data_IF_405032600374
#
_entry.id   IF_405032600374
#
_cell.length_a   1.000
_cell.length_b   1.000
_cell.length_c   1.000
_cell.angle_alpha   90.00
_cell.angle_beta   90.00
_cell.angle_gamma   90.00
#
_symmetry.space_group_name_H-M   'P 1'
#
loop_
_entity.id
_entity.type
_entity.pdbx_description
1 polymer ?
#
# COMPACT_ATOMS: atom_id res chain seq x y z
N UNK A 1 7.48 -5.82 -20.30
CA UNK A 1 6.65 -6.52 -19.50
C UNK A 1 5.84 -5.55 -18.70
N UNK A 2 4.39 -5.22 -18.34
CA UNK A 2 4.10 -4.23 -17.10
C UNK A 2 3.89 -5.75 -16.35
N UNK A 3 4.47 -5.52 -15.63
CA UNK A 3 3.77 -6.51 -14.34
C UNK A 3 2.60 -5.55 -13.36
N UNK A 4 1.47 -6.30 -13.30
CA UNK A 4 0.28 -5.85 -12.43
C UNK A 4 0.31 -5.50 -11.75
N UNK A 5 1.06 -6.59 -10.59
CA UNK A 5 0.87 -6.85 -8.87
C UNK A 5 2.36 -6.68 -8.44
N UNK A 6 1.73 -6.10 -7.30
CA UNK A 6 3.08 -5.84 -6.04
C UNK A 6 2.87 -6.53 -4.85
N UNK A 7 4.08 -7.20 -4.40
CA UNK A 7 4.07 -7.92 -3.14
C UNK A 7 3.93 -6.49 -1.88
N UNK A 8 3.22 -6.29 -1.09
CA UNK A 8 3.31 -5.71 -0.14
C UNK A 8 4.19 -6.23 1.01
N UNK A 9 4.03 -7.54 0.95
CA UNK A 9 4.36 -8.42 1.87
C UNK A 9 3.41 -8.85 2.70
N UNK A 10 2.04 -8.92 2.50
CA UNK A 10 1.14 -9.09 3.02
C UNK A 10 -0.07 -9.94 2.45
N UNK A 11 -1.36 -9.89 3.04
CA UNK A 11 -2.04 -10.60 2.47
C UNK A 11 -2.85 -9.91 1.20
N UNK A 12 -2.63 -8.53 1.28
CA UNK A 12 -2.98 -7.43 0.01
C UNK A 12 -2.23 -7.55 -1.05
N UNK A 13 -3.03 -7.36 -2.47
CA UNK A 13 -2.72 -7.91 -3.58
C UNK A 13 -2.15 -6.37 -3.90
N UNK A 14 -0.99 -5.17 -4.05
CA UNK A 14 -1.20 -4.08 -4.80
C UNK A 14 -1.31 -3.73 -5.91
N UNK A 15 -1.07 -2.98 -6.92
CA UNK A 15 -0.73 -2.64 -7.62
C UNK A 15 -0.46 -1.03 -7.93
N UNK A 16 0.62 -0.35 -8.39
CA UNK A 16 1.04 0.98 -8.98
C UNK A 16 0.88 1.36 -9.69
N UNK A 17 -0.58 2.09 -10.43
CA UNK A 17 -0.91 2.44 -11.74
C UNK A 17 -0.30 4.05 -12.19
N UNK A 18 0.15 4.29 -13.14
CA UNK A 18 0.22 5.48 -13.72
C UNK A 18 -0.34 5.88 -15.12
N UNK A 19 -1.15 6.99 -15.56
CA UNK A 19 -1.56 7.87 -15.79
C UNK A 19 -0.51 7.51 -17.29
N UNK A 20 -0.75 7.98 -18.83
CA UNK A 20 0.31 8.23 -19.81
C UNK A 20 1.42 8.61 -19.54
N UNK A 21 1.07 10.09 -18.97
CA UNK A 21 1.93 11.09 -19.21
C UNK A 21 3.16 10.74 -17.86
N UNK A 22 2.59 10.33 -16.92
CA UNK A 22 3.60 9.92 -15.96
C UNK A 22 4.34 7.89 -16.33
N UNK A 23 3.62 7.40 -16.96
CA UNK A 23 4.35 6.42 -17.46
C UNK A 23 5.79 6.67 -18.60
N UNK A 24 4.92 7.26 -19.17
CA UNK A 24 5.79 7.43 -20.68
C UNK A 24 7.02 8.61 -19.87
N UNK A 25 7.22 9.32 -18.89
CA UNK A 25 8.23 10.05 -18.48
C UNK A 25 8.80 9.05 -17.20
N UNK A 26 8.18 8.16 -17.02
CA UNK A 26 9.25 7.29 -16.18
C UNK A 26 10.20 6.62 -17.01
N UNK A 27 9.66 5.95 -18.34
CA UNK A 27 10.39 5.10 -19.43
C UNK A 27 11.48 5.81 -20.03
N UNK A 28 11.07 6.75 -20.70
CA UNK A 28 12.40 8.14 -21.00
C UNK A 28 13.13 8.64 -19.93
N UNK A 29 12.76 8.53 -19.22
CA UNK A 29 13.67 9.05 -17.90
C UNK A 29 14.80 7.71 -17.49
N UNK A 30 14.14 6.34 -17.84
CA UNK A 30 14.39 5.15 -17.37
C UNK A 30 14.66 5.01 -15.86
N UNK A 31 13.68 5.77 -15.36
CA UNK A 31 13.66 5.89 -13.46
C UNK A 31 13.04 4.45 -12.97
N UNK A 32 13.13 3.31 -13.41
CA UNK A 32 12.89 1.59 -13.51
C UNK A 32 14.30 1.01 -13.55
N UNK A 33 15.30 1.86 -13.63
CA UNK A 33 16.76 1.37 -13.78
C UNK A 33 17.76 1.68 -12.50
N UNK A 34 17.72 0.54 -11.19
CA UNK A 34 18.65 0.87 -10.36
C UNK A 34 20.05 1.14 -10.44
N UNK A 35 20.20 0.83 -11.83
CA UNK A 35 22.05 1.12 -11.63
C UNK A 35 22.29 2.82 -12.16
N UNK A 36 20.91 3.07 -13.08
CA UNK A 36 21.38 4.30 -13.36
C UNK A 36 20.58 5.78 -12.36
N UNK A 37 19.75 4.96 -11.79
CA UNK A 37 19.39 6.15 -10.59
C UNK A 37 20.75 5.90 -8.82
N UNK A 38 21.25 4.95 -9.55
CA UNK A 38 22.93 4.99 -8.56
C UNK A 38 23.58 5.45 -9.42
N UNK A 39 23.87 5.66 -10.12
CA UNK A 39 24.49 6.41 -11.11
C UNK A 39 24.43 8.13 -10.85
N UNK A 40 23.01 9.00 -10.90
CA UNK A 40 22.48 9.74 -10.54
C UNK A 40 22.70 9.96 -9.95
N UNK A 41 22.50 10.03 -8.33
CA UNK A 41 22.88 9.74 -7.32
C UNK A 41 24.59 9.78 -6.48
N UNK A 42 25.01 8.53 -7.49
CA UNK A 42 26.84 9.09 -6.75
C UNK A 42 27.54 9.62 -7.64
N UNK A 43 26.74 10.32 -8.56
CA UNK A 43 27.51 11.13 -9.49
C UNK A 43 27.87 12.68 -9.23
N UNK A 44 26.69 13.09 -7.51
CA UNK A 44 27.05 13.83 -7.02
C UNK A 44 26.71 15.45 -7.47
N UNK A 45 25.87 15.37 -8.02
CA UNK A 45 25.67 16.77 -9.12
C UNK A 45 24.40 17.57 -8.70
N UNK A 46 24.06 17.37 -7.18
CA UNK A 46 23.43 18.79 -6.32
C UNK A 46 22.12 18.43 -6.63
N UNK A 47 21.65 17.52 -7.49
CA UNK A 47 20.33 17.54 -7.83
C UNK A 47 19.62 16.20 -6.53
N UNK A 48 19.04 16.58 -5.40
CA UNK A 48 18.79 16.22 -4.42
C UNK A 48 16.86 15.76 -5.02
N UNK A 49 16.83 15.63 -6.28
CA UNK A 49 15.54 15.32 -6.52
C UNK A 49 15.93 14.70 -8.16
N UNK A 50 15.25 13.71 -8.30
CA UNK A 50 14.97 13.14 -10.15
C UNK A 50 13.79 14.90 -10.55
N UNK A 51 13.79 14.83 -11.67
CA UNK A 51 13.17 15.61 -11.95
C UNK A 51 12.12 15.36 -12.16
N UNK A 52 11.21 16.48 -11.64
CA UNK A 52 9.79 16.69 -11.37
C UNK A 52 8.87 16.01 -12.43
N UNK A 53 7.89 15.22 -12.13
CA UNK A 53 6.89 14.39 -12.92
C UNK A 53 5.90 15.47 -13.55
N UNK A 54 5.79 15.28 -14.45
CA UNK A 54 4.37 16.36 -15.70
C UNK A 54 3.25 16.60 -14.59
N UNK A 55 3.12 18.11 -14.79
CA UNK A 55 2.15 18.55 -14.05
C UNK A 55 0.51 17.52 -13.96
N UNK A 56 0.60 16.62 -15.00
CA UNK A 56 -0.55 16.23 -15.77
C UNK A 56 -0.85 14.65 -14.87
N UNK A 57 0.97 14.37 -14.58
CA UNK A 57 0.64 12.73 -13.34
C UNK A 57 0.31 12.38 -12.97
N UNK A 58 -0.76 11.47 -12.85
CA UNK A 58 -1.72 10.83 -11.72
C UNK A 58 -1.25 9.60 -11.69
N UNK A 59 -1.11 9.14 -10.38
CA UNK A 59 -1.15 8.14 -9.75
C UNK A 59 -1.80 6.83 -8.92
N UNK A 60 -2.35 5.91 -9.06
CA UNK A 60 -2.37 5.11 -8.21
C UNK A 60 -2.67 4.03 -7.42
N UNK A 61 -2.34 3.80 -6.68
CA UNK A 61 -1.95 2.65 -5.52
C UNK A 61 -3.05 2.20 -5.21
N UNK A 62 -3.42 0.83 -6.14
CA UNK A 62 -4.85 -0.04 -5.53
C UNK A 62 -4.34 -0.91 -4.70
N UNK A 63 -5.60 -1.58 -3.74
CA UNK A 63 -5.01 -2.24 -3.15
C UNK A 63 -6.18 -3.29 -3.29
N UNK A 64 -5.88 -4.84 -3.29
CA UNK A 64 -6.99 -5.67 -3.76
C UNK A 64 -6.85 -6.78 -2.77
N UNK A 65 -8.50 -7.30 -2.28
CA UNK A 65 -8.51 -8.05 -1.56
C UNK A 65 -8.80 -9.63 -2.25
N UNK A 66 -8.36 -11.06 -2.31
CA UNK A 66 -8.54 -12.04 -2.78
C UNK A 66 -10.00 -12.20 -2.45
N UNK A 67 -10.97 -13.01 -3.40
CA UNK A 67 -12.13 -13.06 -2.62
C UNK A 67 -12.40 -14.67 -3.73
N UNK A 68 -12.87 -15.76 -2.55
CA UNK A 68 -13.04 -16.67 -3.26
C UNK A 68 -14.38 -17.03 -4.13
N UNK A 69 -14.35 -17.50 -5.60
CA UNK A 69 -15.22 -17.60 -6.23
C UNK A 69 -16.71 -18.47 -5.91
N UNK A 70 -16.41 -19.61 -4.66
CA UNK A 70 -17.50 -20.32 -4.61
C UNK A 70 -17.73 -21.02 -3.05
N UNK A 71 -17.09 -19.59 -2.66
CA UNK A 71 -17.11 -19.38 -0.59
C UNK A 71 -17.59 -18.40 0.01
N UNK A 72 -17.71 -18.51 0.83
CA UNK A 72 -17.36 -17.01 2.47
C UNK A 72 -15.89 -16.56 1.80
N UNK A 73 -15.24 -15.16 1.92
CA UNK A 73 -14.56 -14.50 2.01
C UNK A 73 -14.86 -13.95 3.63
N UNK A 74 -13.47 -13.63 4.59
CA UNK A 74 -13.33 -12.81 5.45
C UNK A 74 -12.89 -11.10 4.77
N UNK A 75 -13.01 -10.25 5.28
CA UNK A 75 -12.48 -9.18 5.16
C UNK A 75 -12.46 -8.51 6.63
N UNK A 76 -11.18 -8.06 7.39
CA UNK A 76 -10.90 -7.42 8.15
C UNK A 76 -11.71 -6.23 7.96
N UNK A 77 -12.64 -5.03 9.17
CA UNK A 77 -12.79 -3.66 8.62
C UNK A 77 -12.48 -3.05 9.80
N UNK A 78 -11.76 -1.72 9.36
CA UNK A 78 -11.70 -0.78 10.44
C UNK A 78 -12.70 0.10 10.49
N UNK A 79 -12.83 0.33 11.92
CA UNK A 79 -14.13 0.69 12.83
C UNK A 79 -13.06 1.85 13.75
N UNK A 80 -11.82 2.60 13.47
CA UNK A 80 -11.44 3.47 13.98
C UNK A 80 -10.79 2.75 15.87
N UNK A 81 -10.54 1.44 16.34
CA UNK A 81 -10.59 0.75 17.36
C UNK A 81 -9.15 1.10 18.00
N UNK A 82 -8.70 1.81 17.00
CA UNK A 82 -7.27 2.31 17.98
C UNK A 82 -7.06 4.04 18.56
N UNK A 83 -6.71 4.31 19.27
CA UNK A 83 -6.32 5.81 19.37
C UNK A 83 -5.99 6.38 18.52
N UNK A 84 -5.65 7.98 18.40
CA UNK A 84 -5.20 8.83 17.03
C UNK A 84 -3.85 8.83 17.72
N UNK A 85 -3.39 8.43 18.68
CA UNK A 85 -2.11 8.81 18.92
C UNK A 85 -1.48 7.46 19.15
N UNK A 86 -2.03 6.58 18.71
CA UNK A 86 -1.38 4.68 18.62
C UNK A 86 -0.24 4.84 17.72
N UNK A 87 0.89 4.65 18.44
CA UNK A 87 2.45 4.13 17.63
C UNK A 87 3.09 3.10 17.33
N UNK A 88 2.21 1.99 17.80
CA UNK A 88 2.35 0.61 17.58
C UNK A 88 1.70 0.10 16.18
N UNK A 89 2.43 -1.10 15.70
CA UNK A 89 1.52 -2.17 14.98
C UNK A 89 0.32 -2.28 15.06
N UNK A 90 -0.92 -1.92 13.75
CA UNK A 90 -1.87 -1.87 13.76
C UNK A 90 -2.11 -2.27 12.40
N UNK A 91 -1.92 -4.12 12.36
CA UNK A 91 -2.16 -4.59 11.16
C UNK A 91 -3.40 -5.06 10.96
N UNK A 92 -3.95 -5.11 9.86
CA UNK A 92 -5.75 -5.95 9.90
C UNK A 92 -5.70 -7.18 10.91
N UNK A 93 -4.78 -8.05 10.96
CA UNK A 93 -5.23 -9.02 11.80
C UNK A 93 -5.41 -8.73 13.16
N UNK A 94 -4.93 -8.03 13.84
CA UNK A 94 -5.20 -7.28 15.14
C UNK A 94 -6.78 -6.33 14.76
N UNK A 95 -7.33 -6.52 13.77
CA UNK A 95 -8.60 -5.82 13.80
C UNK A 95 -9.49 -6.61 14.74
N UNK A 96 -10.92 -6.21 14.97
CA UNK A 96 -11.92 -6.96 16.10
C UNK A 96 -12.87 -6.63 15.47
N UNK A 97 -13.23 -6.10 13.98
CA UNK A 97 -14.11 -6.32 13.11
C UNK A 97 -14.50 -7.36 12.09
N UNK A 98 -15.06 -8.30 11.19
CA UNK A 98 -14.77 -8.88 9.91
C UNK A 98 -16.18 -8.26 9.00
N UNK A 99 -15.88 -8.70 7.96
CA UNK A 99 -17.46 -8.57 7.37
C UNK A 99 -16.97 -10.11 6.27
N UNK A 100 -18.08 -10.54 5.93
CA UNK A 100 -18.11 -11.83 5.12
C UNK A 100 -18.49 -11.27 3.28
N UNK A 101 -17.56 -11.47 2.60
CA UNK A 101 -18.04 -11.67 1.55
C UNK A 101 -18.59 -12.76 0.90
N UNK A 102 -19.61 -12.94 0.19
CA UNK A 102 -20.65 -13.83 -0.48
C UNK A 102 -20.78 -13.85 -2.16
N UNK A 103 -19.81 -13.78 -3.04
CA UNK A 103 -20.29 -14.10 -4.64
C UNK A 103 -21.13 -14.68 -5.05
N UNK A 104 -22.18 -15.76 -4.48
CA UNK A 104 -22.53 -16.42 -4.63
C UNK A 104 -24.12 -16.08 -4.42
N UNK A 105 -24.16 -14.88 -3.37
CA UNK A 105 -25.63 -14.37 -3.12
C UNK A 105 -25.75 -13.10 -3.77
N UNK A 106 -25.98 -12.73 -4.88
CA UNK A 106 -26.25 -11.46 -5.13
C UNK A 106 -27.32 -10.23 -4.37
N UNK A 107 -27.81 -10.27 -3.73
CA UNK A 107 -28.78 -9.76 -2.83
C UNK A 107 -29.11 -11.02 -1.60
N UNK A 108 -27.62 -10.48 -0.80
CA UNK A 108 -28.09 -11.35 0.93
C UNK A 108 -29.35 -10.46 1.72
N UNK A 109 -30.30 -11.04 2.30
CA UNK A 109 -31.05 -10.91 2.95
C UNK A 109 -30.29 -9.82 3.90
N UNK A 110 -31.02 -8.13 4.31
CA UNK A 110 -29.90 -7.38 5.51
C UNK A 110 -30.10 -7.67 6.94
N UNK A 111 -28.79 -7.97 7.39
CA UNK A 111 -28.23 -8.36 8.24
C UNK A 111 -28.02 -10.08 8.92
N UNK A 112 -28.08 -11.11 7.68
CA UNK A 112 -27.39 -11.95 7.19
C UNK A 112 -25.89 -12.05 7.94
N UNK A 113 -26.03 -12.90 8.73
CA UNK A 113 -24.33 -13.23 9.36
C UNK A 113 -23.61 -14.63 8.73
N UNK A 114 -22.22 -14.50 8.07
CA UNK A 114 -21.91 -15.66 7.81
C UNK A 114 -20.39 -15.95 8.45
N UNK A 115 -19.65 -17.22 8.63
CA UNK A 115 -18.85 -17.24 9.06
C UNK A 115 -17.50 -18.01 8.10
N UNK A 116 -16.26 -17.95 7.98
CA UNK A 116 -15.51 -18.19 7.78
C UNK A 116 -13.85 -18.08 8.39
N UNK A 117 -13.05 -19.05 7.95
CA UNK A 117 -11.69 -18.94 8.41
C UNK A 117 -10.49 -17.86 7.77
N UNK A 118 -9.91 -17.40 8.16
CA UNK A 118 -8.71 -16.95 7.85
C UNK A 118 -7.79 -16.07 8.02
N UNK A 119 -6.63 -15.72 7.63
CA UNK A 119 -5.67 -15.32 8.20
C UNK A 119 -4.25 -16.71 8.26
N UNK A 120 -4.15 -18.13 7.20
CA UNK A 120 -3.43 -19.26 7.48
C UNK A 120 -2.15 -18.87 6.80
N UNK A 121 -1.32 -19.57 8.05
CA UNK A 121 0.63 -19.22 7.64
C UNK A 121 1.13 -18.11 7.69
N UNK A 122 -0.01 -17.11 8.74
CA UNK A 122 0.44 -15.55 8.88
C UNK A 122 1.04 -15.58 10.01
N UNK A 123 2.45 -14.79 9.98
CA UNK A 123 2.98 -14.78 11.05
C UNK A 123 2.79 -12.95 11.97
N UNK A 124 2.58 -12.71 13.30
CA UNK A 124 2.31 -11.62 13.92
C UNK A 124 3.76 -10.85 13.58
N UNK A 125 3.81 -9.57 14.16
CA UNK A 125 4.60 -8.64 13.78
C UNK A 125 6.24 -8.76 14.49
N UNK A 126 6.10 -9.88 15.61
CA UNK A 126 7.10 -10.84 16.31
C UNK A 126 8.06 -12.02 15.44
N UNK A 127 7.07 -12.01 14.19
CA UNK A 127 7.63 -13.32 13.77
C UNK A 127 6.41 -14.68 14.22
N UNK A 128 6.14 -14.83 15.46
CA UNK A 128 5.22 -16.12 15.47
C UNK A 128 3.98 -16.28 14.80
N UNK A 129 3.87 -17.51 14.57
CA UNK A 129 2.74 -17.86 13.67
C UNK A 129 1.47 -17.63 14.34
N UNK A 130 0.49 -16.94 13.80
CA UNK A 130 -0.79 -16.51 14.33
C UNK A 130 -2.33 -18.04 13.49
N UNK A 131 -2.67 -18.57 14.80
CA UNK A 131 -3.86 -19.81 14.39
C UNK A 131 -4.88 -19.22 13.10
N UNK A 132 -4.97 -20.22 12.37
CA UNK A 132 -6.51 -19.33 11.41
C UNK A 132 -7.41 -18.83 12.18
N UNK A 133 -7.83 -17.71 11.76
CA UNK A 133 -8.77 -16.37 12.41
C UNK A 133 -10.47 -17.05 12.29
N UNK A 134 -11.28 -17.38 12.76
CA UNK A 134 -12.65 -17.48 12.80
C UNK A 134 -13.32 -16.39 12.67
N UNK A 135 -13.64 -15.90 11.08
CA UNK A 135 -14.23 -14.28 11.24
C UNK A 135 -15.95 -14.61 11.12
N UNK A 136 -16.49 -14.02 12.04
CA UNK A 136 -17.91 -14.27 11.79
C UNK A 136 -18.50 -12.04 11.66
N UNK A 137 -19.30 -11.88 11.24
CA UNK A 137 -19.56 -10.94 10.53
C UNK A 137 -21.07 -10.54 9.26
N UNK A 138 -21.64 -9.44 9.38
CA UNK A 138 -22.37 -9.18 7.86
C UNK A 138 -22.38 -9.75 6.74
N UNK A 139 -22.80 -10.48 5.97
CA UNK A 139 -22.56 -10.98 4.45
C UNK A 139 -22.87 -9.54 3.78
N UNK A 140 -22.18 -9.15 2.64
CA UNK A 140 -22.36 -8.45 2.00
C UNK A 140 -21.93 -9.48 0.04
N UNK A 141 -22.63 -8.91 -0.97
CA UNK A 141 -22.39 -9.54 -1.75
C UNK A 141 -20.84 -8.78 -2.57
N UNK A 142 -20.35 -9.45 -3.68
CA UNK A 142 -19.41 -8.76 -3.96
C UNK A 142 -19.59 -7.86 -4.57
N UNK A 143 -20.72 -7.52 -5.35
CA UNK A 143 -21.21 -6.29 -5.96
C UNK A 143 -21.32 -5.36 -5.05
N UNK A 144 -21.22 -5.24 -3.17
CA UNK A 144 -20.78 -4.27 -2.31
C UNK A 144 -19.52 -4.18 -2.83
N UNK A 145 -18.54 -4.33 -4.12
CA UNK A 145 -17.19 -3.71 -4.06
C UNK A 145 -16.89 -3.62 -5.31
N UNK A 146 -16.67 -2.66 -5.90
CA UNK A 146 -15.77 -2.42 -7.38
C UNK A 146 -14.57 -3.54 -7.15
N UNK A 147 -14.72 -5.12 -8.57
CA UNK A 147 -14.46 -5.87 -8.41
C UNK A 147 -14.60 -6.58 -9.71
N UNK A 148 -13.22 -7.45 -9.71
CA UNK A 148 -13.38 -8.24 -11.19
C UNK A 148 -13.15 -9.99 -10.89
N UNK A 149 -14.03 -10.29 -11.95
CA UNK A 149 -14.35 -11.94 -11.79
C UNK A 149 -12.82 -12.52 -12.34
N UNK A 150 -11.89 -13.27 -12.19
CA UNK A 150 -10.56 -13.49 -13.07
C UNK A 150 -11.38 -15.10 -13.52
N UNK A 151 -11.85 -15.03 -15.04
CA UNK A 151 -11.69 -16.22 -15.64
C UNK A 151 -10.28 -16.40 -15.93
N UNK A 152 -10.46 -17.79 -16.61
CA UNK A 152 -9.18 -18.68 -17.39
C UNK A 152 -8.49 -17.68 -18.20
N UNK A 153 -8.81 -17.23 -18.76
CA UNK A 153 -8.27 -16.01 -19.72
C UNK A 153 -7.48 -15.11 -19.31
N UNK A 154 -7.72 -14.49 -18.60
CA UNK A 154 -7.25 -13.20 -17.97
C UNK A 154 -6.44 -14.30 -16.67
N UNK A 155 -7.00 -15.08 -16.28
CA UNK A 155 -5.66 -16.03 -14.73
C UNK A 155 -4.74 -16.64 -16.36
N UNK A 156 -4.82 -16.55 -17.28
CA UNK A 156 -3.83 -17.69 -17.70
C UNK A 156 -3.09 -15.96 -19.02
N UNK A 157 -3.46 -15.02 -18.46
CA UNK A 157 -2.55 -13.73 -19.30
C UNK A 157 -1.23 -12.87 -18.29
N UNK A 158 -1.45 -13.54 -16.89
CA UNK A 158 -0.76 -13.42 -15.75
C UNK A 158 0.36 -13.97 -15.96
N UNK A 159 1.97 -12.94 -15.75
CA UNK A 159 3.04 -13.31 -15.30
C UNK A 159 3.15 -14.44 -14.78
N UNK A 160 4.64 -15.03 -14.29
CA UNK A 160 4.54 -16.04 -13.20
C UNK A 160 4.91 -15.45 -11.61
N UNK A 161 4.95 -13.73 -11.61
CA UNK A 161 5.17 -13.15 -10.41
C UNK A 161 3.86 -12.98 -10.13
N UNK A 162 3.09 -11.75 -10.97
CA UNK A 162 1.88 -11.88 -10.95
C UNK A 162 1.02 -13.21 -10.30
N UNK A 163 1.44 -14.33 -10.70
CA UNK A 163 0.44 -15.57 -10.09
C UNK A 163 0.99 -16.05 -9.18
N UNK A 164 2.41 -15.76 -8.51
CA UNK A 164 3.02 -15.89 -7.24
C UNK A 164 2.66 -14.62 -6.07
N UNK A 165 2.27 -13.83 -6.69
CA UNK A 165 1.41 -12.96 -5.54
C UNK A 165 0.03 -13.09 -5.33
N UNK A 166 -0.53 -13.33 -6.74
CA UNK A 166 -2.23 -14.10 -5.98
C UNK A 166 -1.94 -15.16 -5.49
N UNK A 167 -1.11 -15.88 -5.34
CA UNK A 167 -1.66 -17.51 -4.99
C UNK A 167 -1.08 -17.13 -3.64
N UNK A 168 0.07 -16.69 -2.85
CA UNK A 168 0.97 -16.49 -1.68
C UNK A 168 -0.67 -15.90 -1.31
N UNK A 169 -1.18 -14.40 -1.45
CA UNK A 169 -1.94 -13.87 -0.74
C UNK A 169 -3.35 -14.99 -0.74
N UNK A 170 -3.68 -15.18 -1.55
CA UNK A 170 -4.93 -16.49 -1.52
C UNK A 170 -4.59 -17.57 -0.52
N UNK A 171 -2.98 -18.11 -0.61
CA UNK A 171 -3.14 -19.22 0.63
C UNK A 171 -3.35 -18.52 1.78
N UNK A 172 -2.32 -17.57 1.79
CA UNK A 172 -2.84 -16.75 3.16
C UNK A 172 -3.82 -16.10 3.80
N UNK A 173 -4.98 -16.03 2.81
CA UNK A 173 -6.48 -15.62 3.28
C UNK A 173 -7.33 -17.02 3.22
N UNK A 174 -6.92 -17.73 2.92
CA UNK A 174 -8.39 -19.02 2.41
C UNK A 174 -7.72 -20.33 2.60
N UNK A 175 -6.33 -20.67 2.77
CA UNK A 175 -5.70 -21.72 2.43
C UNK A 175 -5.58 -22.68 0.93
N UNK A 176 -5.95 -22.05 -0.07
CA UNK A 176 -5.68 -22.60 -1.60
C UNK A 176 -5.10 -21.67 -2.22
N UNK A 177 -4.17 -22.13 -3.40
CA UNK A 177 -4.01 -20.79 -4.49
C UNK A 177 -5.67 -20.29 -5.25
N UNK A 178 -4.81 -19.09 -5.56
CA UNK A 178 -5.73 -18.64 -6.75
C UNK A 178 -6.18 -19.18 -7.74
N UNK A 179 -7.38 -19.28 -7.93
CA UNK A 179 -7.96 -19.49 -9.36
C UNK A 179 -9.12 -19.36 -10.08
N UNK A 180 -9.31 -19.46 -11.32
CA UNK A 180 -10.13 -19.55 -11.77
C UNK A 180 -11.71 -19.38 -11.39
N UNK A 181 -12.32 -18.29 -11.77
CA UNK A 181 -13.76 -18.28 -10.61
C UNK A 181 -13.76 -17.48 -9.73
N UNK A 182 -12.14 -17.16 -9.10
CA UNK A 182 -12.01 -16.21 -7.92
C UNK A 182 -11.95 -14.79 -8.43
N UNK A 183 -12.29 -13.95 -7.07
CA UNK A 183 -12.51 -12.54 -7.31
C UNK A 183 -11.03 -11.68 -6.93
N UNK A 184 -11.46 -10.60 -7.64
CA UNK A 184 -10.53 -9.28 -7.17
C UNK A 184 -11.32 -8.08 -6.67
N UNK A 185 -11.83 -7.72 -5.63
CA UNK A 185 -11.88 -7.21 -4.90
C UNK A 185 -11.13 -5.51 -4.11
N UNK A 186 -11.91 -4.43 -5.00
CA UNK A 186 -10.81 -2.75 -4.36
C UNK A 186 -11.44 -2.89 -2.74
N UNK A 187 -10.77 -2.82 -2.13
CA UNK A 187 -10.80 -2.36 -0.74
C UNK A 187 -9.81 -1.49 -0.23
N UNK A 188 -8.88 -0.83 -0.54
CA UNK A 188 -8.17 0.46 -0.59
C UNK A 188 -7.53 1.52 -1.82
N UNK A 189 -7.56 2.15 -2.05
CA UNK A 189 -6.59 3.12 -2.84
C UNK A 189 -6.05 4.43 -2.39
N UNK A 190 -4.78 4.58 -2.65
CA UNK A 190 -4.11 6.09 -2.90
C UNK A 190 -4.73 6.60 -4.22
N UNK A 191 -4.87 8.03 -4.31
CA UNK A 191 -5.31 8.98 -5.61
C UNK A 191 -3.80 9.82 -5.27
N UNK A 192 -3.15 9.88 -6.31
CA UNK A 192 -1.72 11.12 -6.33
C UNK A 192 -1.35 11.84 -7.13
N UNK A 193 -1.84 13.28 -7.28
CA UNK A 193 -2.03 13.80 -8.29
C UNK A 193 -0.89 15.14 -8.59
N UNK A 194 -0.28 15.39 -9.54
CA UNK A 194 1.38 15.84 -9.58
C UNK A 194 0.42 17.79 -9.50
N UNK A 195 -0.41 18.18 -9.50
CA UNK A 195 -1.12 19.29 -9.49
C UNK A 195 -0.69 20.58 -8.87
N UNK A 196 0.29 20.35 -7.92
CA UNK A 196 1.15 20.88 -7.03
C UNK A 196 2.62 20.57 -6.93
N UNK A 197 3.22 21.55 -6.82
CA UNK A 197 5.02 21.10 -6.29
C UNK A 197 4.64 19.51 -5.25
N UNK A 198 4.57 19.65 -4.23
CA UNK A 198 4.55 18.29 -3.12
C UNK A 198 3.37 17.43 -3.51
N UNK A 199 2.92 17.35 -4.57
CA UNK A 199 1.22 16.35 -4.95
C UNK A 199 0.55 16.98 -3.99
N UNK A 200 -0.62 16.07 -4.70
CA UNK A 200 -1.90 15.77 -3.44
C UNK A 200 -2.21 14.58 -3.49
N UNK A 201 -2.53 13.90 -2.19
CA UNK A 201 -2.51 12.77 -1.88
C UNK A 201 -4.29 12.69 -1.46
N UNK A 202 -5.34 11.83 -1.89
CA UNK A 202 -6.27 11.72 -1.45
C UNK A 202 -6.11 9.75 -1.28
N UNK A 203 -6.90 9.48 -0.07
CA UNK A 203 -6.95 7.96 0.29
C UNK A 203 -8.46 7.47 0.18
N UNK A 204 -8.54 6.40 -0.03
CA UNK A 204 -9.79 5.64 -0.11
C UNK A 204 -9.85 4.56 0.36
N UNK A 205 -10.84 4.16 1.05
CA UNK A 205 -10.96 2.83 1.33
C UNK A 205 -12.38 2.06 1.76
N UNK A 206 -12.92 0.56 1.63
CA UNK A 206 -14.01 0.01 2.24
C UNK A 206 -14.43 0.32 3.60
N UNK A 207 -15.77 0.12 3.84
CA UNK A 207 -15.99 0.66 5.21
C UNK A 207 -17.70 0.25 4.94
N UNK A 208 -18.41 -1.10 5.97
CA UNK A 208 -19.25 -1.17 5.96
C UNK A 208 -20.45 -0.25 6.94
N UNK A 209 -19.35 0.60 7.53
CA UNK A 209 -20.25 1.70 8.09
C UNK A 209 -19.25 3.56 7.32
N UNK A 210 -19.37 3.16 6.08
CA UNK A 210 -19.01 4.45 5.35
C UNK A 210 -19.49 6.09 5.56
N UNK A 211 -21.00 6.26 6.31
CA UNK A 211 -21.48 6.94 6.96
C UNK A 211 -21.30 7.68 8.70
N UNK A 212 -19.95 7.23 8.71
CA UNK A 212 -19.91 7.13 10.58
C UNK A 212 -18.41 7.39 10.24
N UNK A 213 -17.98 8.21 11.29
CA UNK A 213 -16.92 8.90 11.66
C UNK A 213 -15.89 10.23 11.22
N UNK A 214 -14.85 10.49 11.05
CA UNK A 214 -14.24 11.91 10.88
C UNK A 214 -14.15 11.23 9.13
N UNK A 215 -13.16 10.50 8.27
CA UNK A 215 -13.38 9.91 7.50
C UNK A 215 -14.55 10.15 6.51
N UNK A 216 -15.59 10.06 7.14
CA UNK A 216 -17.24 10.28 6.56
C UNK A 216 -17.62 11.53 6.32
N UNK A 217 -16.77 12.53 6.85
CA UNK A 217 -17.03 13.89 6.69
C UNK A 217 -16.61 14.24 5.21
N UNK A 218 -14.86 13.95 4.99
CA UNK A 218 -14.12 14.43 4.02
C UNK A 218 -14.84 13.55 2.43
N UNK A 219 -15.92 12.95 2.42
CA UNK A 219 -16.71 12.50 1.03
C UNK A 219 -17.12 13.04 0.18
N UNK A 220 -17.20 13.54 -0.71
CA UNK A 220 -17.84 13.96 -1.45
C UNK A 220 -19.76 13.73 -1.17
N UNK A 221 -20.37 15.17 -1.20
CA UNK A 221 -21.80 14.67 -0.95
C UNK A 221 -22.47 14.77 -2.87
N UNK A 222 -21.87 13.00 -3.31
CA UNK A 222 -22.29 12.88 -4.73
C UNK A 222 -24.14 12.36 -4.20
N UNK A 223 -24.80 12.65 -5.07
CA UNK A 223 -26.40 12.07 -5.32
C UNK A 223 -26.10 10.44 -6.01
N UNK A 224 -27.22 9.68 -4.88
CA UNK A 224 -27.04 8.29 -5.52
C UNK A 224 -27.05 7.69 -7.05
N UNK A 225 -27.85 8.71 -7.57
CA UNK A 225 -28.01 8.54 -9.22
C UNK A 225 -25.77 8.65 -10.10
N UNK A 226 -24.99 9.23 -9.19
CA UNK A 226 -24.17 9.78 -9.56
C UNK A 226 -23.07 9.15 -8.96
N UNK A 227 -23.07 8.39 -7.75
CA UNK A 227 -22.41 7.19 -7.20
C UNK A 227 -23.05 5.90 -7.39
N UNK A 228 -23.48 5.30 -8.30
CA UNK A 228 -24.15 3.96 -8.18
C UNK A 228 -23.13 2.80 -7.77
N UNK A 229 -23.62 1.76 -7.16
CA UNK A 229 -22.81 0.32 -6.82
C UNK A 229 -22.03 0.97 -5.22
N UNK A 230 -20.69 0.64 -5.33
CA UNK A 230 -20.34 0.31 -4.37
C UNK A 230 -19.59 1.41 -3.86
N UNK A 231 -19.56 2.55 -4.65
CA UNK A 231 -18.71 3.66 -4.58
C UNK A 231 -19.25 4.50 -3.02
N UNK A 232 -20.28 4.20 -2.44
CA UNK A 232 -20.84 4.94 -1.31
C UNK A 232 -20.35 3.73 -0.10
N UNK A 233 -19.88 2.60 -0.43
CA UNK A 233 -18.96 2.42 0.70
C UNK A 233 -17.85 2.35 1.34
N UNK A 234 -16.93 3.70 0.33
CA UNK A 234 -15.51 4.55 0.50
C UNK A 234 -15.58 5.27 1.28
N UNK A 235 -14.66 5.45 2.52
CA UNK A 235 -14.26 6.33 3.55
C UNK A 235 -13.44 7.49 2.41
N UNK A 236 -13.04 8.55 3.00
CA UNK A 236 -12.07 8.79 2.26
C UNK A 236 -11.57 10.32 2.78
N UNK A 237 -10.11 9.90 2.72
CA UNK A 237 -9.15 11.13 3.61
C UNK A 237 -8.36 11.69 2.55
N UNK A 238 -8.01 13.63 2.74
CA UNK A 238 -7.39 14.51 1.93
C UNK A 238 -6.38 14.90 2.34
N UNK A 239 -5.05 15.44 1.78
CA UNK A 239 -4.08 16.07 1.92
C UNK A 239 -3.46 17.28 1.26
N UNK A 240 -3.47 18.11 1.45
CA UNK A 240 -2.61 18.93 0.38
C UNK A 240 -1.51 20.19 1.12
N UNK A 241 -1.15 19.24 2.27
CA UNK A 241 -0.48 20.20 3.42
C UNK A 241 -0.59 20.97 4.34
N UNK A 242 -1.95 21.23 4.87
CA UNK A 242 -3.03 22.10 5.37
C UNK A 242 -2.42 20.93 6.60
N UNK A 243 -1.94 22.35 8.13
CA UNK A 243 -1.10 21.97 8.90
C UNK A 243 -2.65 22.35 9.96
N UNK A 244 -2.83 21.40 10.41
CA UNK A 244 -3.47 21.26 11.65
C UNK A 244 -3.09 22.23 13.06
N UNK A 245 -1.63 22.72 13.29
CA UNK A 245 -1.17 23.44 14.02
C UNK A 245 0.44 23.92 13.38
N UNK A 246 1.05 25.08 13.51
CA UNK A 246 2.16 25.26 13.27
C UNK A 246 3.51 24.36 12.97
N UNK A 247 3.58 23.76 12.14
CA UNK A 247 4.36 22.37 11.64
C UNK A 247 3.90 20.91 11.74
N UNK A 248 2.61 21.11 12.05
CA UNK A 248 1.99 19.81 12.47
C UNK A 248 0.87 19.52 11.51
N UNK A 249 1.07 18.62 10.62
CA UNK A 249 -0.12 18.01 9.99
C UNK A 249 -1.13 17.36 10.47
N UNK A 250 -2.46 17.24 9.70
CA UNK A 250 -3.61 16.50 10.51
C UNK A 250 -3.35 14.96 10.53
N UNK A 251 -4.15 13.92 10.80
CA UNK A 251 -3.80 12.35 10.85
C UNK A 251 -4.60 12.44 9.66
N UNK A 252 -4.23 12.10 8.42
CA UNK A 252 -4.67 11.67 7.21
C UNK A 252 -3.85 10.00 6.54
N UNK A 253 -4.30 8.51 6.60
CA UNK A 253 -3.73 7.70 6.48
C UNK A 253 -5.19 6.42 5.81
N UNK A 254 -4.71 5.66 5.02
CA UNK A 254 -5.27 4.74 4.97
C UNK A 254 -4.93 3.35 5.67
N UNK A 255 -6.17 2.94 6.71
CA UNK A 255 -6.32 1.66 7.36
C UNK A 255 -5.47 0.64 6.62
N UNK A 256 -5.64 0.15 5.03
CA UNK A 256 -5.58 -1.00 4.74
C UNK A 256 -4.05 -0.58 4.26
N UNK A 257 -3.45 0.77 3.51
CA UNK A 257 -2.19 0.73 2.84
C UNK A 257 -1.08 1.06 4.63
N UNK A 258 -1.20 2.12 5.18
CA UNK A 258 -0.29 2.80 6.00
C UNK A 258 -0.34 1.69 7.35
N UNK A 259 -0.99 1.32 8.05
CA UNK A 259 -1.03 0.18 8.70
C UNK A 259 -0.78 -1.17 8.68
N UNK A 260 -1.10 -1.85 7.89
CA UNK A 260 -0.40 -3.27 6.89
C UNK A 260 1.06 -2.79 6.95
N UNK A 261 1.53 -1.44 6.42
CA UNK A 261 2.88 -1.01 6.27
C UNK A 261 3.63 -0.74 7.44
N UNK A 262 3.30 -1.08 8.31
CA UNK A 262 3.87 -0.41 9.71
C UNK A 262 3.84 1.20 10.41
N UNK A 263 3.18 1.46 9.72
CA UNK A 263 2.99 3.08 9.97
C UNK A 263 2.14 3.24 11.51
N UNK A 264 2.49 3.85 12.03
CA UNK A 264 1.56 4.58 13.40
C UNK A 264 0.22 4.83 13.05
N UNK A 265 -1.04 4.60 13.66
CA UNK A 265 -2.32 5.46 13.68
C UNK A 265 -2.16 7.24 13.07
N UNK A 266 -1.53 7.42 13.86
CA UNK A 266 -0.62 9.11 13.86
C UNK A 266 0.17 9.24 12.82
N UNK A 267 -0.11 9.10 11.63
CA UNK A 267 0.61 9.17 10.33
C UNK A 267 -0.49 9.84 9.58
N UNK A 268 0.51 10.78 8.26
CA UNK A 268 0.00 11.77 7.27
C UNK A 268 0.69 11.24 6.03
N UNK A 269 0.01 10.63 5.24
CA UNK A 269 0.52 10.48 3.47
C UNK A 269 1.63 11.24 3.13
N UNK A 270 1.51 13.04 3.09
CA UNK A 270 2.36 13.60 2.76
C UNK A 270 3.34 13.75 3.26
N UNK A 271 3.73 13.26 4.50
CA UNK A 271 4.58 13.48 5.24
C UNK A 271 5.80 11.87 5.05
N UNK A 272 4.78 10.72 4.47
CA UNK A 272 5.31 9.45 4.13
C UNK A 272 5.80 9.85 2.73
N UNK A 273 5.35 10.37 2.12
CA UNK A 273 5.91 10.41 0.62
C UNK A 273 6.27 11.33 0.18
N UNK A 274 6.74 12.64 0.47
CA UNK A 274 8.13 13.47 0.52
C UNK A 274 9.65 12.83 1.16
N UNK A 275 9.10 12.03 2.27
CA UNK A 275 10.35 10.50 2.42
C UNK A 275 10.57 9.94 1.34
N UNK A 276 10.13 9.80 0.30
CA UNK A 276 10.05 8.80 -0.83
C UNK A 276 11.59 9.19 -1.57
N UNK A 277 12.43 8.42 -1.51
CA UNK A 277 14.03 8.63 -2.04
C UNK A 277 14.83 7.41 -2.28
N UNK A 278 15.92 7.61 -2.88
CA UNK A 278 16.62 6.62 -3.33
C UNK A 278 18.33 6.88 -2.95
N UNK A 279 19.29 5.84 -2.85
CA UNK A 279 19.09 4.72 -2.65
C UNK A 279 17.92 4.09 -1.55
N UNK A 280 16.48 2.86 -1.82
CA UNK A 280 15.54 2.93 -0.61
C UNK A 280 15.75 2.72 0.13
N UNK A 281 15.20 3.99 1.11
CA UNK A 281 14.64 4.56 2.70
C UNK A 281 14.23 3.22 2.72
N UNK A 282 14.47 2.10 3.64
CA UNK A 282 14.15 0.70 3.56
C UNK A 282 12.56 1.26 4.38
N UNK A 283 11.32 0.70 4.28
CA UNK A 283 10.16 0.53 4.83
C UNK A 283 10.38 -0.49 6.12
N UNK A 284 10.99 -1.77 5.95
CA UNK A 284 10.91 -3.30 6.56
C UNK A 284 12.29 -3.12 7.13
N UNK A 285 12.63 -2.71 8.36
CA UNK A 285 13.43 -2.91 9.27
C UNK A 285 15.11 -2.83 9.05
N UNK A 286 15.25 -2.23 7.94
CA UNK A 286 17.02 -2.58 7.55
C UNK A 286 17.44 -2.20 9.13
N UNK A 287 18.68 -2.76 9.24
CA UNK A 287 19.96 -2.49 10.21
C UNK A 287 20.67 -2.12 9.52
N UNK A 288 21.49 -0.49 9.36
CA UNK A 288 20.81 0.76 10.25
C UNK A 288 19.53 1.11 9.56
N UNK A 289 18.48 1.64 10.61
CA UNK A 289 16.89 2.23 10.04
C UNK A 289 17.30 3.39 9.24
N UNK A 290 16.72 4.03 7.92
CA UNK A 290 16.98 5.19 7.44
C UNK A 290 16.72 6.00 7.97
N UNK A 291 17.41 7.01 7.54
CA UNK A 291 17.46 8.40 8.14
C UNK A 291 15.59 9.30 7.62
N UNK A 292 15.22 8.71 6.52
CA UNK A 292 14.32 9.20 6.30
C UNK A 292 13.26 8.60 6.63
N UNK A 293 13.48 7.53 7.32
CA UNK A 293 12.40 6.79 7.95
C UNK A 293 11.31 7.44 9.07
N UNK A 294 10.28 6.72 9.18
CA UNK A 294 9.69 7.31 10.18
C UNK A 294 9.80 6.76 11.78
N UNK A 295 10.60 5.43 11.58
CA UNK A 295 11.36 4.49 12.78
C UNK A 295 12.81 5.31 12.94
N UNK A 296 13.27 6.35 12.67
CA UNK A 296 14.70 6.85 12.32
C UNK A 296 14.54 7.27 13.95
N UNK A 297 15.66 6.78 14.94
CA UNK A 297 15.86 7.11 16.01
C UNK A 297 16.29 8.80 16.04
N UNK A 298 14.97 9.85 16.46
CA UNK A 298 15.61 11.04 16.82
C UNK A 298 14.86 11.76 15.49
N UNK A 299 14.32 11.18 14.58
CA UNK A 299 13.96 12.02 13.33
C UNK A 299 12.73 12.34 13.43
N UNK A 300 12.28 13.32 12.75
CA UNK A 300 10.78 14.01 12.98
C UNK A 300 9.96 13.18 13.02
N UNK A 301 8.69 13.92 13.84
CA UNK A 301 7.49 12.65 13.86
C UNK A 301 6.70 12.67 12.50
N UNK A 302 6.01 11.68 12.62
CA UNK A 302 4.99 11.34 11.37
C UNK A 302 4.00 12.11 11.06
N UNK A 303 3.43 13.04 12.35
CA UNK A 303 2.44 14.46 11.80
C UNK A 303 3.40 15.47 11.34
N UNK A 304 4.98 15.43 11.75
CA UNK A 304 6.05 16.40 11.06
C UNK A 304 5.63 17.04 10.08
N UNK A 305 4.88 18.56 9.68
CA UNK A 305 5.15 19.28 8.03
C UNK A 305 6.98 19.00 7.97
N UNK A 306 7.68 18.46 7.48
CA UNK A 306 9.26 18.44 7.13
C UNK A 306 8.96 19.04 5.80
N UNK A 307 10.21 19.80 4.92
CA UNK A 307 10.24 20.94 3.99
C UNK A 307 11.35 19.96 3.41
N UNK A 308 11.65 19.87 1.93
CA UNK A 308 12.70 19.67 0.81
C UNK A 308 14.01 19.83 1.85
N UNK A 309 14.28 20.91 2.54
CA UNK A 309 15.58 21.00 3.33
C UNK A 309 16.21 20.50 4.05
N UNK A 310 15.16 19.95 4.58
CA UNK A 310 15.34 18.60 6.05
C UNK A 310 16.89 17.59 5.85
N UNK A 311 17.48 17.58 7.12
CA UNK A 311 18.97 17.20 6.66
C UNK A 311 18.42 15.31 6.91
N UNK A 312 16.82 15.11 6.93
CA UNK A 312 16.67 13.83 6.53
C UNK A 312 17.29 12.85 5.49
N UNK A 313 17.30 14.02 4.48
CA UNK A 313 17.33 13.77 3.02
C UNK A 313 18.75 13.47 2.70
N UNK A 314 19.46 14.02 3.78
CA UNK A 314 21.44 13.81 3.47
C UNK A 314 21.75 12.52 2.60
N UNK A 315 22.51 12.54 2.25
CA UNK A 315 22.99 11.68 1.30
C UNK A 315 21.74 10.99 0.62
N UNK A 316 20.85 11.31 0.37
CA UNK A 316 19.88 10.66 -0.65
C UNK A 316 19.15 11.60 -1.87
N UNK A 317 18.80 10.51 -2.51
CA UNK A 317 18.37 11.62 -3.87
C UNK A 317 16.66 11.27 -3.70
N UNK A 318 15.74 12.06 -3.84
CA UNK A 318 14.27 12.02 -4.13
C UNK A 318 13.76 11.69 -5.09
N UNK A 319 12.50 11.02 -4.86
CA UNK A 319 11.93 10.14 -5.92
C UNK A 319 10.68 10.96 -6.42
N UNK A 320 10.22 12.20 -6.14
CA UNK A 320 9.49 13.49 -6.40
C UNK A 320 8.36 12.79 -5.78
N UNK A 321 7.75 12.63 -4.50
CA UNK A 321 7.11 11.98 -3.56
C UNK A 321 7.28 10.28 -4.50
N UNK A 322 7.05 9.97 -4.77
CA UNK A 322 7.08 8.52 -5.70
C UNK A 322 7.73 6.94 -4.66
N UNK A 323 7.52 6.36 -4.12
CA UNK A 323 7.78 5.50 -3.39
C UNK A 323 8.26 4.05 -4.64
N UNK A 324 6.82 3.77 -5.52
CA UNK A 324 7.60 3.05 -6.42
C UNK A 324 8.86 3.26 -7.78
N UNK A 325 9.09 4.18 -7.44
CA UNK A 325 10.36 4.63 -8.04
C UNK A 325 11.51 3.82 -7.79
N UNK A 326 11.66 3.99 -6.15
CA UNK A 326 12.69 3.58 -5.38
C UNK A 326 12.46 2.33 -5.14
N UNK A 327 11.35 1.54 -4.82
CA UNK A 327 10.62 0.13 -4.77
C UNK A 327 11.24 -0.15 -5.72
N UNK A 328 11.08 -0.31 -6.82
CA UNK A 328 11.10 -1.19 -8.26
C UNK A 328 12.28 -1.24 -9.09
N UNK A 329 12.73 0.15 -8.59
CA UNK A 329 14.34 0.43 -9.59
C UNK A 329 15.42 -1.05 -9.13
N UNK A 330 15.12 -1.54 -7.94
CA UNK A 330 15.80 -2.68 -7.87
C UNK A 330 17.16 -2.23 -7.17
N UNK A 331 17.86 -3.30 -6.00
CA UNK A 331 18.94 -2.89 -5.44
C UNK A 331 20.11 -2.73 -6.79
N UNK A 332 21.00 -1.85 -6.41
CA UNK A 332 22.78 -1.81 -7.52
C UNK A 332 22.73 -3.20 -6.96
N UNK A 333 23.42 -4.08 -7.93
CA UNK A 333 23.97 -5.19 -7.15
C UNK A 333 24.91 -5.39 -6.04
N UNK A 334 25.07 -5.96 -4.94
CA UNK A 334 26.20 -5.60 -4.24
C UNK A 334 27.16 -6.17 -4.36
N UNK A 335 28.20 -5.50 -4.87
CA UNK A 335 29.41 -5.16 -5.11
C UNK A 335 29.80 -6.85 -4.07
N UNK A 336 29.99 -7.91 -4.77
CA UNK A 336 30.53 -9.56 -4.09
C UNK A 336 31.81 -8.57 -2.93
N UNK A 337 32.21 -8.58 -1.60
CA UNK A 337 33.30 -8.70 -1.32
C UNK A 337 34.26 -9.51 -1.49
N UNK A 338 35.33 -9.01 -1.87
CA UNK A 338 36.10 -9.43 -3.08
C UNK A 338 36.57 -11.39 -2.13
N UNK A 339 36.50 -12.50 -2.71
CA UNK A 339 36.47 -13.63 -2.09
C UNK A 339 37.35 -13.36 -1.24
N UNK A 340 37.41 -13.40 0.08
CA UNK A 340 38.53 -14.29 1.06
C UNK A 340 39.80 -15.10 0.74
N UNK A 341 41.28 -14.43 0.26
CA UNK A 341 42.23 -15.60 -0.56
C UNK A 341 42.15 -16.74 1.00
N UNK A 342 41.53 -18.06 0.65
CA UNK A 342 41.53 -19.33 1.23
C UNK A 342 43.00 -19.58 1.31
N UNK A 343 43.97 -19.34 2.26
CA UNK A 343 45.04 -20.06 2.67
C UNK A 343 45.88 -20.71 1.47
N UNK A 344 46.80 -19.88 1.64
CA UNK A 344 48.09 -21.21 1.49
C UNK A 344 48.29 -22.29 2.31
N UNK A 345 47.95 -23.18 2.08
CA UNK A 345 48.41 -24.49 2.60
C UNK A 345 49.88 -24.46 3.24
N UNK A 346 50.09 -24.29 4.19
CA UNK A 346 52.06 -24.48 4.50
C UNK A 346 52.50 -26.00 3.88
N UNK A 347 53.62 -25.68 3.12
CA UNK A 347 53.94 -26.99 3.42
C UNK A 347 54.02 -28.66 2.89
#
# INVERSE_FOLDING_TARGET
>A
MARGFQSNGDIMVAGVIYNGDAFDWIQEAELYNGDLLSQQWGQGKGQPDVAPFPSTSFVLKNMYWPVRGDDFTALPVWHNQYPPDFGDYAGYETWNSVVIIDPRNKSPQPGLTGVTQYLYNVLDASGNPIDPKLGTGQIYPVEAFYHQLIDDTLLGSMDARDRAILDASACWLYNRPFKAGDYLVTVAMHMITKEIPQWTLQSAWWSDKPDTGPFAADRPDIPVAQAPGPWRNYLLTVEYGVESAPGVLPTSFNPYIELAAGHPVSTNCRNCHIRAAWPRGGYFNPDPVPTNSYLAPGGPDALADIQLDNPVFTGLMRTDFQWALADRAGAPPQEQAPAAESDKAPQ
#
